data_IF_129802668539
#
_entry.id   IF_129802668539
#
_cell.length_a   1.000
_cell.length_b   1.000
_cell.length_c   1.000
_cell.angle_alpha   90.00
_cell.angle_beta   90.00
_cell.angle_gamma   90.00
#
_symmetry.space_group_name_H-M   'P 1'
#
loop_
_entity.id
_entity.type
_entity.pdbx_description
1 polymer ?
#
# COMPACT_ATOMS: atom_id res chain seq x y z
N UNK A 1 14.54 -2.58 -25.34
CA UNK A 1 14.89 -2.72 -24.21
C UNK A 1 14.46 -4.31 -23.50
N UNK A 2 14.92 -5.18 -23.15
CA UNK A 2 14.87 -6.68 -22.97
C UNK A 2 13.36 -6.62 -22.15
N UNK A 3 12.54 -8.07 -22.15
CA UNK A 3 11.46 -7.75 -21.26
C UNK A 3 11.79 -8.18 -19.93
N UNK A 4 12.63 -8.76 -19.30
CA UNK A 4 13.14 -8.76 -18.21
C UNK A 4 13.60 -7.80 -17.68
N UNK A 5 14.24 -6.70 -18.22
CA UNK A 5 14.92 -4.92 -17.91
C UNK A 5 13.26 -4.67 -17.22
N UNK A 6 12.41 -4.46 -18.36
CA UNK A 6 11.25 -3.97 -17.76
C UNK A 6 10.18 -4.57 -16.81
N UNK A 7 10.38 -5.52 -16.96
CA UNK A 7 9.71 -6.37 -15.52
C UNK A 7 10.57 -5.81 -14.51
N UNK A 8 11.68 -5.81 -14.13
CA UNK A 8 12.37 -5.39 -12.87
C UNK A 8 12.11 -3.46 -12.67
N UNK A 9 11.93 -2.89 -13.71
CA UNK A 9 11.82 -1.22 -13.53
C UNK A 9 10.56 -1.48 -13.06
N UNK A 10 9.30 -2.53 -13.25
CA UNK A 10 7.73 -2.08 -12.85
C UNK A 10 8.10 -2.56 -11.69
N UNK A 11 8.64 -3.79 -10.79
CA UNK A 11 8.72 -4.25 -9.88
C UNK A 11 9.38 -3.27 -8.94
N UNK A 12 10.01 -2.47 -9.27
CA UNK A 12 11.13 -1.65 -8.74
C UNK A 12 10.30 -0.62 -8.17
N UNK A 13 9.83 0.17 -9.60
CA UNK A 13 8.37 0.92 -9.02
C UNK A 13 7.57 0.97 -8.68
N UNK A 14 6.81 0.03 -8.44
CA UNK A 14 5.85 -0.47 -7.61
C UNK A 14 6.35 -0.39 -6.18
N UNK A 15 7.17 -1.07 -6.03
CA UNK A 15 7.99 -0.81 -4.59
C UNK A 15 8.03 0.61 -3.99
N UNK A 16 8.88 1.04 -4.84
CA UNK A 16 8.52 3.04 -4.63
C UNK A 16 7.31 3.35 -4.36
N UNK A 17 6.57 3.36 -5.07
CA UNK A 17 5.34 3.70 -5.14
C UNK A 17 4.29 3.05 -4.07
N UNK A 18 4.29 2.12 -3.57
CA UNK A 18 4.01 1.34 -2.26
C UNK A 18 4.05 2.18 -1.04
N UNK A 19 5.33 1.93 -1.29
CA UNK A 19 6.26 2.39 0.01
C UNK A 19 5.61 4.02 -0.14
N UNK A 20 6.01 4.85 -0.69
CA UNK A 20 5.04 6.23 -0.78
C UNK A 20 3.53 6.20 -0.23
N UNK A 21 3.05 5.25 -0.54
CA UNK A 21 1.63 5.04 -0.36
C UNK A 21 1.20 4.59 1.03
N UNK A 22 2.00 3.81 1.70
CA UNK A 22 2.10 3.37 2.73
C UNK A 22 2.57 4.50 3.86
N UNK A 23 3.91 5.19 3.44
CA UNK A 23 3.86 6.55 4.43
C UNK A 23 3.02 7.54 4.38
N UNK A 24 2.38 7.84 3.30
CA UNK A 24 0.71 8.99 3.34
C UNK A 24 0.24 8.46 3.78
N UNK A 25 -0.20 6.81 4.12
CA UNK A 25 -1.42 6.63 4.90
C UNK A 25 -0.97 6.69 6.04
N UNK A 26 0.24 6.69 6.88
CA UNK A 26 0.88 6.32 7.80
C UNK A 26 0.55 7.82 8.61
N UNK A 27 0.81 8.48 7.88
CA UNK A 27 0.89 10.19 8.25
C UNK A 27 -0.76 9.73 8.80
N UNK A 28 -1.46 9.89 7.45
CA UNK A 28 -3.12 10.14 7.86
C UNK A 28 -3.83 9.29 9.16
N UNK A 29 -2.99 8.12 9.26
CA UNK A 29 -3.33 7.12 10.57
C UNK A 29 -2.98 7.96 11.35
N UNK A 30 -2.36 9.01 12.19
CA UNK A 30 -1.29 9.92 12.84
C UNK A 30 -2.20 10.93 13.00
N UNK A 31 -2.98 10.90 12.25
CA UNK A 31 -4.00 12.29 12.24
C UNK A 31 -5.15 12.30 12.57
N UNK A 32 -5.76 11.05 12.48
CA UNK A 32 -6.88 10.25 13.15
C UNK A 32 -6.99 9.62 14.23
N UNK A 33 -5.46 9.22 14.40
CA UNK A 33 -6.02 8.28 15.50
C UNK A 33 -4.69 8.83 16.73
N UNK A 34 -3.41 10.01 16.47
CA UNK A 34 -2.28 10.83 17.05
C UNK A 34 -2.77 10.28 18.51
N UNK A 35 -3.99 10.89 19.06
CA UNK A 35 -4.34 11.06 20.40
C UNK A 35 -4.53 9.71 21.17
N UNK A 36 -4.56 8.48 20.43
CA UNK A 36 -4.76 7.24 20.50
C UNK A 36 -3.73 6.45 20.68
N UNK A 37 -2.38 7.31 20.07
CA UNK A 37 -1.12 5.85 19.42
C UNK A 37 -0.37 6.00 20.67
N UNK A 38 -0.36 6.45 21.63
CA UNK A 38 0.36 6.97 22.82
C UNK A 38 1.82 7.54 22.59
N UNK A 39 2.21 8.43 21.40
CA UNK A 39 2.92 9.22 21.11
C UNK A 39 3.00 10.00 21.47
N UNK A 40 3.90 11.06 21.69
CA UNK A 40 4.46 12.30 21.95
C UNK A 40 4.66 13.41 20.69
N UNK A 41 5.27 12.83 19.55
CA UNK A 41 5.30 13.35 18.76
C UNK A 41 4.97 12.47 17.10
N UNK A 42 5.24 13.12 15.99
CA UNK A 42 5.04 12.55 14.54
C UNK A 42 6.22 11.72 14.49
N UNK A 43 7.65 12.01 14.43
CA UNK A 43 8.54 11.49 14.40
C UNK A 43 9.03 10.41 15.38
N UNK A 44 8.55 10.16 16.82
CA UNK A 44 8.25 9.28 17.08
C UNK A 44 7.61 8.20 16.72
N UNK A 45 6.46 8.17 16.09
CA UNK A 45 5.00 7.70 15.58
C UNK A 45 6.02 7.32 14.53
N UNK A 46 6.62 8.10 13.65
CA UNK A 46 7.46 7.12 12.15
C UNK A 46 8.18 6.72 12.30
N UNK A 47 9.51 6.79 13.16
CA UNK A 47 10.65 5.91 12.99
C UNK A 47 10.39 5.14 14.44
N UNK A 48 9.62 4.81 15.14
CA UNK A 48 9.43 3.39 16.15
C UNK A 48 9.67 2.45 15.03
N UNK A 49 9.98 1.03 16.04
CA UNK A 49 10.70 -0.18 15.72
C UNK A 49 9.54 -0.89 14.43
N UNK A 50 8.53 -0.75 15.51
CA UNK A 50 7.36 -1.46 14.03
C UNK A 50 6.60 -0.59 12.94
N UNK A 51 7.09 0.49 12.98
CA UNK A 51 6.81 1.48 11.80
C UNK A 51 7.60 1.22 10.70
N UNK A 52 9.22 1.35 11.14
CA UNK A 52 10.45 0.33 10.58
C UNK A 52 10.18 -0.31 9.88
N UNK A 53 9.41 -1.37 10.41
CA UNK A 53 9.35 -2.52 9.96
C UNK A 53 8.79 -2.92 9.16
N UNK A 54 7.11 -2.15 9.21
CA UNK A 54 6.37 -2.30 8.21
C UNK A 54 6.27 -1.24 6.56
N UNK A 55 6.51 -0.37 7.16
CA UNK A 55 7.52 0.31 5.82
C UNK A 55 8.20 -0.60 4.76
N UNK A 56 9.16 -1.73 5.13
CA UNK A 56 9.71 -3.19 4.40
C UNK A 56 8.51 -3.46 4.51
N UNK A 57 7.63 -4.58 5.33
CA UNK A 57 6.76 -5.47 4.93
C UNK A 57 5.66 -5.34 3.96
N UNK A 58 5.49 -3.94 4.20
CA UNK A 58 4.06 -3.24 3.03
C UNK A 58 3.94 -3.25 1.94
N UNK A 59 5.20 -2.75 1.75
CA UNK A 59 5.54 -3.00 0.01
C UNK A 59 5.89 -4.19 -0.59
N UNK A 60 6.76 -5.23 0.22
CA UNK A 60 7.09 -6.50 -0.44
C UNK A 60 5.90 -7.07 -0.38
N UNK A 61 4.63 -7.24 0.38
CA UNK A 61 3.28 -8.00 0.51
C UNK A 61 2.58 -7.24 -1.02
N UNK A 62 2.79 -6.01 -1.07
CA UNK A 62 2.10 -5.44 -2.35
C UNK A 62 2.69 -5.91 -3.62
N UNK A 63 4.02 -6.26 -3.72
CA UNK A 63 4.95 -6.88 -4.95
C UNK A 63 4.32 -8.44 -4.68
N UNK A 64 4.61 -8.89 -3.65
CA UNK A 64 4.29 -10.30 -3.68
C UNK A 64 2.79 -10.57 -4.05
N UNK A 65 1.47 -10.01 -3.84
CA UNK A 65 -0.02 -10.30 -4.42
C UNK A 65 0.42 -9.96 -6.03
N UNK A 66 0.98 -9.08 -6.21
CA UNK A 66 1.14 -8.92 -7.74
C UNK A 66 1.84 -10.22 -8.68
N UNK A 67 3.00 -9.94 -8.41
CA UNK A 67 3.56 -11.36 -8.81
C UNK A 67 2.74 -12.49 -8.52
N UNK A 68 1.88 -13.12 -7.75
CA UNK A 68 0.95 -14.17 -7.22
C UNK A 68 0.17 -13.93 -8.59
N UNK A 69 -0.19 -12.70 -8.64
CA UNK A 69 -1.75 -13.01 -9.78
C UNK A 69 -0.97 -12.80 -10.93
N UNK A 70 0.35 -13.04 -11.57
CA UNK A 70 0.69 -13.02 -12.40
C UNK A 70 1.06 -11.93 -13.35
N UNK A 71 1.28 -10.63 -12.41
CA UNK A 71 1.02 -9.10 -13.14
C UNK A 71 2.43 -8.90 -14.42
N UNK A 72 3.79 -9.72 -13.62
CA UNK A 72 4.81 -9.28 -14.47
C UNK A 72 4.99 -11.20 -15.65
N UNK A 73 4.20 -11.60 -15.70
CA UNK A 73 4.12 -11.98 -16.83
C UNK A 73 4.00 -11.48 -17.90
N UNK A 74 4.85 -11.74 -19.10
CA UNK A 74 4.55 -10.73 -20.35
C UNK A 74 3.94 -9.75 -20.21
N UNK A 75 4.96 -8.76 -19.91
CA UNK A 75 4.71 -7.29 -20.29
C UNK A 75 4.68 -6.70 -21.43
N UNK A 76 4.47 -7.09 -22.78
CA UNK A 76 3.96 -6.94 -24.29
C UNK A 76 2.86 -6.63 -24.60
N UNK A 77 1.78 -7.18 -23.45
CA UNK A 77 0.13 -6.99 -24.18
C UNK A 77 -0.71 -6.19 -23.30
N UNK A 78 -0.15 -5.67 -22.29
CA UNK A 78 -0.59 -4.71 -21.35
C UNK A 78 -1.88 -3.74 -22.21
N UNK A 79 -2.67 -3.97 -21.12
CA UNK A 79 -3.73 -2.42 -22.19
C UNK A 79 -4.15 -1.56 -20.56
N UNK A 80 -4.02 -0.35 -20.89
CA UNK A 80 -4.53 0.66 -19.77
C UNK A 80 -5.68 -0.12 -18.96
N UNK A 81 -6.84 -0.01 -19.48
CA UNK A 81 -7.75 -0.74 -18.68
C UNK A 81 -7.66 -1.82 -18.43
N UNK A 82 -6.99 -3.16 -18.40
CA UNK A 82 -6.57 -4.07 -17.87
C UNK A 82 -5.40 -4.22 -17.06
N UNK A 83 -4.91 -2.91 -17.08
CA UNK A 83 -3.71 -2.33 -15.64
C UNK A 83 -4.63 -2.00 -14.77
N UNK A 84 -5.69 -1.27 -14.85
CA UNK A 84 -6.60 -0.47 -13.92
C UNK A 84 -7.65 -1.86 -13.68
N UNK A 85 -7.79 -2.54 -14.09
CA UNK A 85 -8.75 -3.47 -13.26
C UNK A 85 -8.26 -4.23 -11.91
N UNK A 86 -6.47 -5.20 -12.74
CA UNK A 86 -5.92 -5.71 -12.15
C UNK A 86 -5.81 -4.88 -10.74
N UNK A 87 -5.28 -3.59 -11.25
CA UNK A 87 -4.68 -2.57 -10.01
C UNK A 87 -5.95 -2.67 -8.84
N UNK A 88 -7.34 -2.36 -9.10
CA UNK A 88 -8.49 -2.49 -8.72
C UNK A 88 -8.91 -3.91 -7.76
N UNK A 89 -8.61 -4.78 -8.17
CA UNK A 89 -8.80 -6.18 -7.53
C UNK A 89 -7.77 -6.46 -6.42
N UNK A 90 -6.21 -6.06 -6.91
CA UNK A 90 -5.35 -6.31 -5.89
C UNK A 90 -5.09 -5.25 -5.16
N UNK A 91 -5.33 -4.17 -4.99
CA UNK A 91 -5.97 -3.18 -4.07
C UNK A 91 -7.19 -3.47 -3.26
N UNK A 92 -8.24 -3.86 -3.44
CA UNK A 92 -9.22 -4.34 -2.67
C UNK A 92 -8.86 -5.39 -1.84
N UNK A 93 -8.69 -6.59 -2.51
CA UNK A 93 -7.36 -7.87 -1.85
C UNK A 93 -6.69 -7.42 -0.34
N UNK A 94 -6.00 -6.36 -0.72
CA UNK A 94 -4.74 -6.13 -0.06
C UNK A 94 -4.90 -5.09 0.91
N UNK A 95 -5.67 -4.22 0.73
CA UNK A 95 -6.84 -3.43 1.68
C UNK A 95 -7.06 -3.79 2.98
N UNK A 96 -7.88 -5.34 2.32
CA UNK A 96 -9.01 -6.21 3.10
C UNK A 96 -7.86 -6.89 3.88
N UNK A 97 -6.35 -7.58 3.47
CA UNK A 97 -5.84 -8.17 4.42
C UNK A 97 -4.90 -7.34 5.27
N UNK A 98 -5.01 -6.09 4.94
CA UNK A 98 -4.23 -5.01 5.73
C UNK A 98 -4.89 -4.20 6.43
N UNK A 99 -6.22 -3.97 6.84
CA UNK A 99 -7.51 -3.94 7.64
C UNK A 99 -7.47 -4.75 8.58
N UNK A 100 -7.25 -6.35 8.53
CA UNK A 100 -7.73 -7.13 9.15
C UNK A 100 -6.07 -7.84 10.07
N UNK A 101 -5.05 -7.19 9.77
CA UNK A 101 -3.52 -7.19 10.20
C UNK A 101 -3.31 -6.25 10.75
N UNK A 102 -3.38 -5.14 10.18
CA UNK A 102 -2.68 -4.27 10.89
C UNK A 102 -3.97 -2.81 11.31
N UNK A 103 -4.80 -2.58 10.79
CA UNK A 103 -5.75 -1.54 11.41
C UNK A 103 -6.96 -1.81 12.40
N UNK A 104 -7.28 -3.37 12.20
CA UNK A 104 -8.11 -3.85 13.51
C UNK A 104 -7.16 -3.69 14.92
N UNK A 105 -6.15 -4.12 14.86
CA UNK A 105 -5.30 -3.89 15.86
C UNK A 105 -5.10 -2.42 16.81
N UNK A 106 -5.73 -1.34 15.89
CA UNK A 106 -5.99 0.14 16.62
C UNK A 106 -7.49 0.21 17.02
N UNK A 107 -7.26 0.27 18.71
CA UNK A 107 -8.69 0.39 18.84
C UNK A 107 -9.73 1.98 18.91
N UNK A 108 -10.15 2.54 17.93
CA UNK A 108 -10.84 3.70 17.71
C UNK A 108 -11.33 3.79 18.78
N UNK A 109 -11.87 5.21 19.20
CA UNK A 109 -12.76 5.48 19.56
C UNK A 109 -14.29 5.27 18.94
N UNK A 110 -14.13 5.61 17.80
CA UNK A 110 -15.25 5.46 16.81
C UNK A 110 -15.38 4.35 15.74
N UNK A 111 -16.04 3.63 15.47
CA UNK A 111 -16.31 2.72 14.43
C UNK A 111 -16.24 3.73 12.93
N UNK A 112 -16.82 4.48 12.77
CA UNK A 112 -15.99 5.27 11.69
C UNK A 112 -15.14 5.30 10.75
N UNK A 113 -13.88 5.73 12.15
CA UNK A 113 -11.92 5.42 12.13
C UNK A 113 -11.77 4.26 11.51
N UNK A 114 -12.77 3.49 11.13
CA UNK A 114 -11.79 2.15 10.69
C UNK A 114 -12.22 1.85 8.66
N UNK A 115 -13.63 2.88 8.80
CA UNK A 115 -13.93 2.74 7.28
C UNK A 115 -13.29 3.86 6.74
N UNK A 116 -12.47 5.07 7.43
CA UNK A 116 -11.97 5.85 6.97
C UNK A 116 -10.16 5.77 6.61
N UNK A 117 -9.62 5.10 7.65
CA UNK A 117 -8.71 3.99 7.15
C UNK A 117 -8.53 3.17 6.14
N UNK A 118 -9.29 2.52 6.54
CA UNK A 118 -10.07 1.01 4.73
C UNK A 118 -9.88 2.05 3.45
N UNK A 119 -10.45 3.14 3.55
CA UNK A 119 -10.70 3.48 2.25
C UNK A 119 -9.10 4.61 2.29
N UNK A 120 -8.64 4.94 2.84
CA UNK A 120 -7.58 5.77 2.96
C UNK A 120 -6.28 5.14 2.72
N UNK A 121 -5.99 4.07 3.09
CA UNK A 121 -4.95 2.19 2.48
C UNK A 121 -5.22 2.01 0.85
N UNK A 122 -6.48 1.64 0.77
CA UNK A 122 -6.77 1.33 -0.52
C UNK A 122 -7.09 2.77 -1.44
N UNK A 123 -7.01 4.30 -1.33
CA UNK A 123 -6.99 4.76 -2.56
C UNK A 123 -5.74 4.98 -2.53
N UNK A 124 -4.74 5.89 -1.07
CA UNK A 124 -3.72 5.96 -1.74
C UNK A 124 -2.58 5.24 -2.44
N UNK A 125 -3.11 3.39 -1.81
CA UNK A 125 -2.33 2.22 -2.75
C UNK A 125 -2.77 2.23 -4.40
N UNK A 126 -3.95 2.65 -4.27
CA UNK A 126 -4.53 2.34 -5.63
C UNK A 126 -4.02 3.49 -6.69
N UNK A 127 -4.05 4.87 -6.32
CA UNK A 127 -4.13 6.23 -7.18
C UNK A 127 -2.01 5.86 -7.45
N UNK A 128 -1.55 5.85 -6.39
CA UNK A 128 -0.01 5.50 -6.51
C UNK A 128 0.62 4.51 -7.59
N UNK A 129 -0.04 3.48 -7.19
CA UNK A 129 0.23 1.94 -8.06
C UNK A 129 -0.34 2.41 -9.32
N UNK A 130 -1.08 3.01 -9.80
CA UNK A 130 -0.96 3.19 -11.14
C UNK A 130 -0.33 4.14 -11.97
N UNK A 131 0.50 5.07 -10.94
CA UNK A 131 0.75 5.83 -12.01
C UNK A 131 2.64 4.97 -12.33
N UNK A 132 3.34 4.31 -11.64
CA UNK A 132 4.46 3.49 -12.75
C UNK A 132 3.81 2.95 -14.14
N UNK A 133 2.52 2.86 -13.87
CA UNK A 133 2.07 1.90 -14.92
C UNK A 133 1.06 2.41 -16.27
N UNK A 134 1.01 3.16 -15.89
CA UNK A 134 0.57 4.08 -17.37
C UNK A 134 1.27 4.67 -18.00
#
# INVERSE_FOLDING_TARGET
MSDRQRNFRYLVLDWIFSLLAWNLFYLFRYQELGAQTGFSSLQAYLFHGKALLLDVLIPCFWILLSALSGYYHQPRKKSIGGDVLHSLIICILGSLAIFFTVIINDLPENYTQYYQLFIAIFVCQFLLMLLPRC
#
